data_IF_797360509852
#
_entry.id   IF_797360509852
#
_cell.length_a   1.000
_cell.length_b   1.000
_cell.length_c   1.000
_cell.angle_alpha   90.00
_cell.angle_beta   90.00
_cell.angle_gamma   90.00
#
_symmetry.space_group_name_H-M   'P 1'
#
loop_
_entity.id
_entity.type
_entity.pdbx_description
1 polymer ?
#
# COMPACT_ATOMS: atom_id res chain seq x y z
N UNK A 1 -3.74 48.70 13.71
CA UNK A 1 -3.11 47.04 13.34
C UNK A 1 -3.81 45.98 12.76
N UNK A 2 -5.01 45.97 12.28
CA UNK A 2 -5.30 44.60 11.75
C UNK A 2 -4.88 44.10 10.57
N UNK A 3 -4.39 45.14 10.04
CA UNK A 3 -4.56 44.48 8.10
C UNK A 3 -3.39 43.42 7.53
N UNK A 4 -2.31 43.49 8.99
CA UNK A 4 -1.31 42.92 8.21
C UNK A 4 -1.07 41.29 9.18
N UNK A 5 -2.48 41.22 10.56
CA UNK A 5 -2.57 39.87 10.80
C UNK A 5 -4.07 39.16 10.01
N UNK A 6 -4.42 39.78 9.89
CA UNK A 6 -5.47 39.30 8.45
C UNK A 6 -4.71 38.21 7.55
N UNK A 7 -4.10 38.85 6.84
CA UNK A 7 -2.96 37.95 5.76
C UNK A 7 -2.47 37.43 5.95
N UNK A 8 -1.40 37.24 7.56
CA UNK A 8 -0.81 36.23 7.49
C UNK A 8 -1.60 35.00 8.15
N UNK A 9 -2.92 35.09 9.08
CA UNK A 9 -3.40 34.26 8.70
C UNK A 9 -4.40 33.32 8.18
N UNK A 10 -4.68 34.69 6.85
CA UNK A 10 -5.11 33.83 5.43
C UNK A 10 -4.10 32.67 5.07
N UNK A 11 -2.73 33.68 4.48
CA UNK A 11 -1.86 32.28 4.36
C UNK A 11 -1.28 31.27 4.82
N UNK A 12 -1.24 31.39 6.36
CA UNK A 12 -1.82 29.87 6.83
C UNK A 12 -2.64 29.08 6.51
N UNK A 13 -3.90 29.43 6.29
CA UNK A 13 -4.84 28.78 6.31
C UNK A 13 -4.73 28.27 5.05
N UNK A 14 -4.26 28.73 3.89
CA UNK A 14 -3.81 27.73 2.57
C UNK A 14 -3.11 27.09 2.32
N UNK A 15 -1.67 27.81 3.07
CA UNK A 15 -0.71 26.29 3.51
C UNK A 15 -1.33 24.99 3.59
N UNK A 16 -1.91 25.30 4.96
CA UNK A 16 -2.70 24.30 5.92
C UNK A 16 -3.35 23.29 4.73
N UNK A 17 -4.44 23.62 4.30
CA UNK A 17 -5.02 23.15 2.99
C UNK A 17 -4.54 22.52 1.88
N UNK A 18 -3.69 23.45 1.81
CA UNK A 18 -2.38 22.44 0.56
C UNK A 18 -2.03 21.17 0.94
N UNK A 19 -1.26 21.44 2.12
CA UNK A 19 -0.55 20.38 2.54
C UNK A 19 -1.27 19.23 2.65
N UNK A 20 -2.59 19.17 3.75
CA UNK A 20 -3.53 18.27 3.84
C UNK A 20 -4.11 18.02 2.22
N UNK A 21 -4.65 18.54 0.95
CA UNK A 21 -4.89 17.73 -0.16
C UNK A 21 -4.10 17.02 -0.67
N UNK A 22 -2.47 17.47 -0.42
CA UNK A 22 -1.22 16.34 -0.88
C UNK A 22 -1.05 15.48 0.08
N UNK A 23 -0.92 15.68 1.69
CA UNK A 23 -1.34 14.26 2.36
C UNK A 23 -2.43 13.07 1.70
N UNK A 24 -3.44 13.86 1.59
CA UNK A 24 -4.61 13.23 0.91
C UNK A 24 -4.47 12.54 -0.14
N UNK A 25 -3.70 12.90 -1.36
CA UNK A 25 -3.47 12.25 -2.42
C UNK A 25 -2.25 11.44 -2.09
N UNK A 26 -1.30 11.50 -1.36
CA UNK A 26 -0.34 10.58 -1.06
C UNK A 26 -0.82 9.03 -0.64
N UNK A 27 -1.70 9.33 0.58
CA UNK A 27 -2.14 8.35 1.49
C UNK A 27 -3.26 7.83 0.61
N UNK A 28 -4.02 8.09 -0.66
CA UNK A 28 -4.01 7.42 -1.50
C UNK A 28 -4.07 6.80 -2.51
N UNK A 29 -2.69 7.49 -2.70
CA UNK A 29 -1.20 6.27 -3.72
C UNK A 29 -1.00 5.51 -3.27
N UNK A 30 -0.87 5.14 -1.58
CA UNK A 30 -0.58 3.95 -0.73
C UNK A 30 -1.76 2.83 -0.67
N UNK A 31 -2.82 3.27 0.02
CA UNK A 31 -3.88 2.62 -0.41
C UNK A 31 -4.49 1.76 -1.89
N UNK A 32 -3.91 2.73 -2.89
CA UNK A 32 -4.19 1.96 -4.08
C UNK A 32 -3.06 0.53 -4.47
N UNK A 33 -1.93 0.99 -3.77
CA UNK A 33 -0.99 -0.27 -3.60
C UNK A 33 -1.25 -0.95 -2.61
N UNK A 34 -2.06 -1.16 -1.52
CA UNK A 34 -2.09 -2.42 -0.58
C UNK A 34 -3.58 -2.64 -1.04
N UNK A 35 -4.42 -2.67 -1.75
CA UNK A 35 -5.71 -2.59 -2.39
C UNK A 35 -5.16 -3.43 -3.30
N UNK A 36 -4.35 -3.11 -4.12
CA UNK A 36 -3.37 -3.80 -5.28
C UNK A 36 -2.62 -5.27 -4.90
N UNK A 37 -2.20 -5.25 -3.58
CA UNK A 37 -0.77 -6.10 -2.78
C UNK A 37 -1.90 -7.40 -2.72
N UNK A 38 -3.03 -6.56 -1.80
CA UNK A 38 -4.01 -7.96 -1.63
C UNK A 38 -4.82 -8.85 -2.55
N UNK A 39 -4.91 -8.09 -3.88
CA UNK A 39 -5.43 -9.23 -5.03
C UNK A 39 -4.94 -9.45 -5.67
N UNK A 40 -3.08 -9.19 -5.74
CA UNK A 40 -2.20 -10.25 -6.19
C UNK A 40 -2.09 -11.61 -5.19
N UNK A 41 -2.11 -11.25 -3.87
CA UNK A 41 -2.03 -12.72 -3.25
C UNK A 41 -3.15 -13.46 -3.18
N UNK A 42 -4.30 -12.90 -3.35
CA UNK A 42 -5.59 -13.77 -3.39
C UNK A 42 -5.58 -14.41 -4.95
N UNK A 43 -5.09 -13.94 -5.67
CA UNK A 43 -4.57 -14.40 -7.14
C UNK A 43 -3.67 -15.60 -6.92
N UNK A 44 -2.35 -14.99 -6.14
CA UNK A 44 -1.58 -16.12 -5.62
C UNK A 44 -2.45 -17.38 -5.09
N UNK A 45 -3.01 -17.16 -4.39
CA UNK A 45 -4.10 -18.21 -3.28
C UNK A 45 -4.40 -19.12 -4.12
N UNK A 46 -5.30 -18.15 -5.19
CA UNK A 46 -6.09 -19.58 -6.33
C UNK A 46 -5.64 -20.60 -7.07
N UNK A 47 -4.12 -19.97 -7.11
CA UNK A 47 -2.91 -20.69 -7.87
C UNK A 47 -2.00 -21.64 -7.27
N UNK A 48 -2.13 -21.98 -5.95
CA UNK A 48 -0.64 -22.24 -4.99
C UNK A 48 -2.08 -23.03 -4.15
N UNK A 49 -2.59 -23.74 -4.51
CA UNK A 49 -3.63 -24.09 -3.68
C UNK A 49 -3.53 -25.65 -2.59
N UNK A 50 -2.34 -26.52 -3.12
CA UNK A 50 -1.36 -27.35 -2.73
C UNK A 50 0.10 -26.84 -2.01
N UNK A 51 0.44 -25.72 -2.02
CA UNK A 51 1.57 -24.93 -1.70
C UNK A 51 1.39 -24.98 0.53
N UNK A 52 2.19 -25.74 0.70
CA UNK A 52 2.63 -25.89 2.14
C UNK A 52 3.09 -24.04 3.12
N UNK A 53 3.47 -23.06 2.11
CA UNK A 53 3.20 -21.63 2.43
C UNK A 53 2.10 -20.61 2.57
N UNK A 54 0.82 -21.10 2.04
CA UNK A 54 -0.70 -20.89 2.22
C UNK A 54 -0.61 -20.06 3.04
N UNK A 55 -0.73 -20.84 4.54
CA UNK A 55 -1.02 -19.60 5.70
C UNK A 55 -0.40 -18.65 5.50
N UNK A 56 1.42 -18.17 5.00
CA UNK A 56 1.96 -16.93 4.99
C UNK A 56 1.71 -16.47 4.25
N UNK A 57 0.63 -16.54 3.13
CA UNK A 57 0.25 -15.69 2.21
C UNK A 57 -1.41 -15.12 2.80
N UNK A 58 -2.40 -16.18 3.11
CA UNK A 58 -3.21 -15.45 3.79
C UNK A 58 -3.08 -14.89 4.88
N UNK A 59 -1.65 -14.92 5.45
CA UNK A 59 -1.51 -14.03 7.16
C UNK A 59 -1.47 -12.39 5.89
N UNK A 60 -0.21 -12.51 4.96
CA UNK A 60 0.10 -11.91 4.14
C UNK A 60 -1.11 -10.73 3.34
N UNK A 61 -2.10 -11.32 3.37
CA UNK A 61 -3.25 -11.04 2.33
C UNK A 61 -3.73 -10.11 3.47
N UNK A 62 -4.03 -10.63 4.81
CA UNK A 62 -4.99 -9.92 6.14
C UNK A 62 -3.73 -8.89 6.07
N UNK A 63 -2.71 -8.67 6.23
CA UNK A 63 -2.14 -7.54 6.43
C UNK A 63 -2.11 -6.04 5.82
N UNK A 64 -2.22 -6.77 4.21
CA UNK A 64 -2.48 -5.62 3.33
C UNK A 64 -3.90 -5.36 3.28
N UNK A 65 -4.85 -5.83 3.25
CA UNK A 65 -6.21 -5.54 3.56
C UNK A 65 -6.06 -4.76 5.62
N UNK A 66 -5.77 -5.05 6.13
CA UNK A 66 -5.60 -3.98 7.43
C UNK A 66 -5.21 -2.90 7.33
N UNK A 67 -3.71 -2.84 6.66
CA UNK A 67 -2.97 -1.36 6.62
C UNK A 67 -3.85 -0.55 4.62
N UNK A 68 -4.56 -1.16 4.43
CA UNK A 68 -5.75 -0.59 3.21
C UNK A 68 -6.70 0.37 4.12
N UNK A 69 -6.76 -0.57 5.43
CA UNK A 69 -8.47 0.02 6.60
C UNK A 69 -8.15 1.07 7.10
N UNK A 70 -6.59 0.74 7.65
CA UNK A 70 -6.13 1.88 8.09
C UNK A 70 -5.53 3.20 7.58
N UNK A 71 -5.33 3.11 6.32
CA UNK A 71 -5.66 4.30 5.45
C UNK A 71 -6.54 5.14 5.10
N UNK A 72 -7.71 3.93 4.94
CA UNK A 72 -9.28 4.43 4.72
C UNK A 72 -10.02 5.27 5.57
N UNK A 73 -9.20 4.94 7.07
CA UNK A 73 -9.66 5.69 8.32
C UNK A 73 -9.24 6.77 8.36
N UNK A 74 -7.78 7.07 7.80
CA UNK A 74 -6.62 8.42 7.76
C UNK A 74 -7.16 9.28 6.56
N UNK A 75 -7.48 8.81 5.21
CA UNK A 75 -8.47 9.60 4.36
C UNK A 75 -9.16 10.67 4.96
N UNK A 76 -10.28 9.49 5.28
CA UNK A 76 -11.69 9.76 5.99
C UNK A 76 -11.74 11.11 6.88
N UNK A 77 -10.61 10.63 7.57
CA UNK A 77 -10.66 11.96 9.17
C UNK A 77 -9.95 12.80 8.46
N UNK A 78 -9.41 13.01 7.19
CA UNK A 78 -8.77 14.22 7.08
C UNK A 78 -9.92 14.76 5.45
N UNK A 79 -11.27 13.98 5.72
CA UNK A 79 -12.05 15.16 4.84
C UNK A 79 -12.07 14.52 3.14
N UNK A 80 -10.76 13.27 3.00
CA UNK A 80 -10.44 13.09 1.63
C UNK A 80 -11.56 12.06 1.22
N UNK A 81 -11.88 11.62 -0.20
CA UNK A 81 -12.06 10.47 -0.52
C UNK A 81 -11.41 9.25 -0.33
N UNK A 82 -11.34 8.09 -0.19
CA UNK A 82 -10.60 6.94 -0.16
C UNK A 82 -10.67 6.19 -1.41
N UNK A 83 -9.42 5.99 -2.45
CA UNK A 83 -9.59 4.92 -3.13
C UNK A 83 -10.68 3.49 -3.22
N UNK A 84 -11.33 3.02 -3.81
CA UNK A 84 -12.20 2.29 -3.47
C UNK A 84 -11.71 0.99 -4.42
N UNK A 85 -11.06 1.14 -5.10
CA UNK A 85 -9.95 -0.02 -5.82
C UNK A 85 -8.58 0.56 -6.12
N UNK A 86 -8.03 -0.67 -6.81
CA UNK A 86 -6.66 0.03 -6.62
C UNK A 86 -6.04 0.87 -7.95
N UNK A 87 -6.93 1.15 -8.68
CA UNK A 87 -7.17 1.91 -9.73
C UNK A 87 -5.61 1.11 -11.10
N UNK A 88 -5.96 1.25 -12.28
CA UNK A 88 -5.53 0.71 -13.29
C UNK A 88 -5.13 -0.77 -13.06
N UNK A 89 -5.19 -1.22 -11.89
CA UNK A 89 -4.86 -2.85 -11.86
C UNK A 89 -4.83 -3.86 -13.11
N UNK A 90 -5.65 -3.09 -14.23
CA UNK A 90 -5.79 -4.05 -15.40
C UNK A 90 -4.52 -4.48 -16.05
N UNK A 91 -3.12 -3.82 -15.29
CA UNK A 91 -2.22 -4.25 -16.57
C UNK A 91 -1.48 -5.50 -15.88
N UNK A 92 -1.65 -5.39 -14.62
CA UNK A 92 -1.15 -7.06 -13.73
C UNK A 92 -2.14 -8.19 -13.67
N UNK A 93 -3.60 -7.92 -13.78
CA UNK A 93 -4.55 -8.97 -13.89
C UNK A 93 -4.25 -9.46 -16.00
N UNK A 94 -3.88 -8.61 -16.46
CA UNK A 94 -3.52 -8.57 -18.19
C UNK A 94 -2.14 -9.54 -18.22
N UNK A 95 -1.20 -9.11 -17.20
CA UNK A 95 -0.10 -10.18 -17.11
C UNK A 95 -0.52 -11.43 -16.74
N UNK A 96 -0.97 -11.78 -15.52
CA UNK A 96 -1.79 -12.43 -15.24
C UNK A 96 -2.32 -13.59 -16.58
N UNK A 97 -3.33 -13.09 -17.08
CA UNK A 97 -4.53 -13.34 -18.15
C UNK A 97 -3.40 -14.02 -18.97
N UNK A 98 -2.50 -13.22 -19.53
CA UNK A 98 -1.45 -13.92 -20.49
C UNK A 98 -0.45 -14.90 -20.65
N UNK A 99 -0.79 -15.65 -19.56
CA UNK A 99 -0.17 -16.49 -19.12
C UNK A 99 -1.57 -17.85 -19.27
N UNK A 100 -1.10 -18.04 -20.26
CA UNK A 100 -1.73 -19.43 -21.04
C UNK A 100 -0.90 -21.03 -20.13
N UNK A 101 0.07 -21.25 -19.20
CA UNK A 101 0.81 -21.94 -18.64
C UNK A 101 0.15 -21.37 -17.08
N UNK A 102 0.89 -23.10 -16.26
CA UNK A 102 0.40 -23.14 -15.10
C UNK A 102 1.49 -22.10 -14.71
N UNK A 103 1.20 -20.97 -13.50
CA UNK A 103 2.50 -20.32 -13.10
C UNK A 103 2.60 -20.73 -12.49
N UNK A 104 4.47 -21.44 -11.98
CA UNK A 104 4.69 -22.32 -11.14
C UNK A 104 4.65 -21.14 -9.69
N UNK A 105 4.62 -22.33 -8.43
CA UNK A 105 4.56 -21.43 -7.58
C UNK A 105 6.16 -20.57 -7.42
N UNK A 106 7.47 -20.86 -7.76
CA UNK A 106 8.49 -20.06 -7.48
C UNK A 106 7.86 -18.80 -9.01
N UNK A 107 7.44 -18.78 -9.47
CA UNK A 107 7.17 -17.76 -10.52
C UNK A 107 5.77 -16.65 -9.99
N UNK A 108 5.17 -17.49 -9.26
CA UNK A 108 4.05 -16.51 -8.28
C UNK A 108 4.74 -15.78 -7.18
N UNK A 109 5.88 -16.42 -6.31
CA UNK A 109 6.50 -15.95 -5.44
C UNK A 109 7.17 -14.95 -5.80
N UNK A 110 7.96 -15.22 -6.60
CA UNK A 110 9.06 -14.16 -7.29
C UNK A 110 7.97 -12.77 -7.32
N UNK A 111 6.56 -12.56 -8.31
CA UNK A 111 5.35 -11.60 -8.30
C UNK A 111 5.10 -11.25 -7.15
N UNK A 112 5.29 -11.52 -6.13
CA UNK A 112 4.64 -11.30 -4.29
C UNK A 112 5.86 -10.30 -4.21
N UNK A 113 7.07 -11.49 -4.15
CA UNK A 113 8.56 -10.31 -3.70
C UNK A 113 8.71 -9.07 -4.79
N UNK A 114 8.84 -9.07 -5.38
CA UNK A 114 8.57 -7.93 -6.38
C UNK A 114 7.77 -7.01 -6.43
N UNK A 115 6.22 -7.09 -5.89
CA UNK A 115 5.52 -6.17 -5.27
C UNK A 115 5.69 -5.56 -4.00
N UNK A 116 6.21 -6.56 -2.79
CA UNK A 116 6.51 -6.17 -1.65
C UNK A 116 8.01 -5.20 -1.75
N UNK A 117 8.94 -5.78 -2.85
CA UNK A 117 9.82 -4.79 -2.09
C UNK A 117 9.48 -3.56 -3.05
N UNK A 118 8.40 -3.34 -4.23
CA UNK A 118 7.80 -2.10 -4.72
C UNK A 118 7.47 -1.19 -4.06
N UNK A 119 6.42 -1.68 -3.40
CA UNK A 119 5.23 -0.97 -2.08
C UNK A 119 6.36 -0.73 -1.15
N UNK A 120 7.25 -1.38 -0.03
CA UNK A 120 8.33 -0.75 0.84
C UNK A 120 9.03 0.92 0.58
N UNK A 121 9.05 0.84 -0.78
CA UNK A 121 10.26 1.61 -1.72
C UNK A 121 9.45 2.90 -2.00
N UNK A 122 8.25 2.29 -2.19
CA UNK A 122 6.91 3.49 -1.99
C UNK A 122 7.22 4.32 -0.90
N UNK A 123 6.59 3.84 0.19
CA UNK A 123 6.25 4.05 1.37
C UNK A 123 7.64 4.63 1.87
N UNK A 124 8.93 4.25 1.17
CA UNK A 124 9.85 5.06 2.10
C UNK A 124 10.22 6.34 1.35
N UNK A 125 10.01 6.14 -0.32
CA UNK A 125 10.29 7.38 -0.77
C UNK A 125 9.57 8.55 -0.28
N UNK A 126 8.36 8.26 -0.09
CA UNK A 126 7.28 9.20 -0.22
C UNK A 126 6.63 9.93 1.19
N UNK A 127 7.25 9.00 2.36
CA UNK A 127 6.94 9.64 3.92
C UNK A 127 6.85 11.12 4.09
N UNK A 128 8.28 11.68 3.29
CA UNK A 128 8.04 13.46 3.91
C UNK A 128 7.26 13.79 3.38
N UNK A 129 6.70 13.59 2.19
CA UNK A 129 5.33 14.59 1.64
C UNK A 129 4.14 14.15 2.72
N UNK A 130 4.15 13.44 3.78
CA UNK A 130 2.89 13.54 4.50
C UNK A 130 3.04 14.46 5.85
N UNK A 131 2.12 14.90 5.98
CA UNK A 131 2.20 15.85 7.12
C UNK A 131 2.07 15.01 8.57
N UNK A 132 2.38 15.96 9.88
CA UNK A 132 2.96 15.12 10.93
C UNK A 132 2.40 13.71 11.39
N UNK A 133 0.90 13.65 11.66
CA UNK A 133 0.44 12.57 12.16
C UNK A 133 -0.06 11.55 11.17
N UNK A 134 -0.06 12.05 9.68
CA UNK A 134 -0.18 11.12 8.83
C UNK A 134 1.18 10.13 8.37
N UNK A 135 2.21 10.73 9.08
CA UNK A 135 3.68 10.14 9.06
C UNK A 135 3.70 9.11 10.31
N UNK A 136 3.64 9.48 11.16
CA UNK A 136 3.52 8.73 12.37
C UNK A 136 2.49 7.63 11.78
N UNK A 137 1.06 7.36 11.42
CA UNK A 137 0.73 6.69 11.31
C UNK A 137 1.15 5.46 10.31
N UNK A 138 2.16 6.01 9.40
CA UNK A 138 3.05 5.10 8.43
C UNK A 138 4.15 4.38 9.01
N UNK A 139 4.64 5.26 9.60
CA UNK A 139 5.83 5.24 10.45
C UNK A 139 5.98 3.82 11.97
N UNK A 140 4.34 3.95 12.50
CA UNK A 140 4.43 3.28 13.38
C UNK A 140 3.33 2.12 13.98
N UNK A 141 2.34 1.68 12.50
CA UNK A 141 1.13 0.79 12.18
C UNK A 141 1.42 0.12 10.81
N UNK A 142 1.90 1.27 9.64
CA UNK A 142 1.88 0.60 8.49
C UNK A 142 3.57 0.29 7.88
N UNK A 143 4.71 0.27 8.46
CA UNK A 143 5.93 0.32 8.01
C UNK A 143 6.41 -1.08 8.66
N UNK A 144 5.98 -1.33 9.99
CA UNK A 144 6.29 -2.25 10.71
C UNK A 144 5.66 -3.49 10.13
N UNK A 145 4.72 -3.83 9.34
CA UNK A 145 3.88 -4.92 8.69
C UNK A 145 4.39 -5.05 7.49
N UNK A 146 4.27 -3.95 6.74
CA UNK A 146 4.46 -3.92 5.47
C UNK A 146 6.41 -5.07 5.25
N UNK A 147 7.00 -4.46 6.21
CA UNK A 147 8.40 -5.66 6.35
C UNK A 147 7.99 -6.64 6.61
N UNK A 148 7.64 -6.89 7.62
CA UNK A 148 7.07 -8.00 8.36
C UNK A 148 6.43 -8.93 6.74
N UNK A 149 5.55 -8.41 6.12
CA UNK A 149 4.86 -9.37 4.44
C UNK A 149 6.04 -9.07 3.70
N UNK A 150 7.00 -8.51 3.64
CA UNK A 150 8.47 -8.63 2.81
C UNK A 150 9.11 -9.56 3.48
N UNK A 151 9.46 -9.15 4.92
CA UNK A 151 10.82 -10.66 5.24
C UNK A 151 9.89 -11.92 4.76
N UNK A 152 8.77 -12.02 5.01
CA UNK A 152 7.62 -13.31 5.35
C UNK A 152 7.87 -13.85 3.53
N UNK A 153 7.98 -13.20 2.86
CA UNK A 153 7.70 -13.34 1.46
C UNK A 153 8.79 -14.00 0.58
N UNK A 154 9.83 -12.78 1.18
CA UNK A 154 11.59 -13.08 1.23
C UNK A 154 11.94 -14.68 1.12
N UNK A 155 11.44 -14.92 2.42
CA UNK A 155 11.88 -16.07 3.27
C UNK A 155 11.06 -17.29 2.78
N UNK A 156 9.78 -17.23 2.17
CA UNK A 156 9.39 -18.22 1.20
C UNK A 156 9.77 -18.35 -0.02
N UNK A 157 10.15 -17.49 -0.84
CA UNK A 157 10.98 -17.34 -2.12
C UNK A 157 12.28 -18.23 -1.50
N UNK A 158 13.02 -17.66 -0.60
CA UNK A 158 14.75 -18.72 -0.30
C UNK A 158 14.45 -20.42 -0.01
N UNK A 159 13.09 -21.06 0.50
CA UNK A 159 12.45 -22.05 0.50
C UNK A 159 12.21 -22.62 -0.76
N UNK A 160 12.30 -22.08 -1.52
CA UNK A 160 11.69 -22.53 -3.18
C UNK A 160 12.93 -22.76 -3.95
N UNK A 161 13.76 -22.43 -3.65
CA UNK A 161 15.44 -21.79 -4.19
C UNK A 161 16.47 -23.17 -3.90
#
# INVERSE_FOLDING_TARGET
MGSGELHTEELLMQNIAHDQSDTISQLNSFLRGELSAAETYRLALERLEQSEFRPSLVQCTRSHEERARLLTEAILGRGGEPADSSGAWGSLVRMIERSAAAISESAAITVLEEGEDHGRDDYLRDLDNLEPSARQLVEFAILPEQRRTHDTIKAVKRSLS
#
